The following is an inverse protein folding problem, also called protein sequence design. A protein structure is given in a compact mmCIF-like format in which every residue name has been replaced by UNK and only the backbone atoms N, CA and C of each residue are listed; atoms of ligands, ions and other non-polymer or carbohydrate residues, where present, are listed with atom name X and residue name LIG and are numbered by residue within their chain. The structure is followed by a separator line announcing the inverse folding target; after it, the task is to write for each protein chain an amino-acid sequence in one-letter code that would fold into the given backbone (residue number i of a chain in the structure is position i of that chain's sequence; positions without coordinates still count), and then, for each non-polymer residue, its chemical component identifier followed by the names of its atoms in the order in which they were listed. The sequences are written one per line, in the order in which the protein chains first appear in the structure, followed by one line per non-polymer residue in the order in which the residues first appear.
data_IF_922814953710
#
_entry.id   IF_922814953710
#
_cell.length_a   1.000
_cell.length_b   1.000
_cell.length_c   1.000
_cell.angle_alpha   90.00
_cell.angle_beta   90.00
_cell.angle_gamma   90.00
#
_symmetry.space_group_name_H-M   'P 1'
#
loop_
_entity.id
_entity.type
_entity.pdbx_description
1 polymer ?
#
# COMPACT_ATOMS: atom_id res chain seq x y z
N UNK A 1 18.23 2.54 20.15
CA UNK A 1 17.83 3.89 19.18
C UNK A 1 17.12 2.97 17.81
N UNK A 2 16.07 1.65 17.39
CA UNK A 2 15.81 1.46 16.75
C UNK A 2 14.21 1.77 16.85
N UNK A 3 13.79 2.31 17.96
CA UNK A 3 12.40 2.37 18.28
C UNK A 3 11.49 3.29 16.99
N UNK A 4 12.47 4.83 17.02
CA UNK A 4 11.96 5.88 16.50
C UNK A 4 12.20 5.67 14.58
N UNK A 5 12.95 4.19 14.20
CA UNK A 5 13.14 3.86 12.87
C UNK A 5 12.26 3.01 12.71
N UNK A 6 11.59 2.31 13.66
CA UNK A 6 10.20 1.15 13.70
C UNK A 6 9.17 2.28 13.83
N UNK A 7 8.75 3.36 14.17
CA UNK A 7 8.36 4.45 14.23
C UNK A 7 7.05 4.55 12.55
N UNK A 8 8.22 4.96 11.92
CA UNK A 8 8.39 5.40 10.25
C UNK A 8 7.97 4.76 9.62
N UNK A 9 8.51 3.48 9.34
CA UNK A 9 7.68 2.17 8.81
C UNK A 9 6.27 1.44 8.98
N UNK A 10 6.12 1.78 10.17
CA UNK A 10 4.73 1.16 10.79
C UNK A 10 3.75 2.72 10.48
N UNK A 11 3.93 3.82 10.54
CA UNK A 11 3.34 4.77 10.01
C UNK A 11 2.71 4.74 8.57
N UNK A 12 3.85 4.58 7.55
CA UNK A 12 3.93 4.31 6.45
C UNK A 12 3.30 3.61 5.66
N UNK A 13 2.95 2.41 6.66
CA UNK A 13 2.54 1.30 5.77
C UNK A 13 0.60 1.80 6.20
N UNK A 14 0.47 2.32 7.52
CA UNK A 14 -0.99 2.50 7.99
C UNK A 14 -1.58 3.56 7.41
N UNK A 15 -0.60 4.50 6.62
CA UNK A 15 -1.18 5.67 6.02
C UNK A 15 -1.61 5.55 4.53
N UNK A 16 -0.56 4.42 3.85
CA UNK A 16 -1.30 4.10 2.42
C UNK A 16 -1.89 2.82 2.72
N UNK A 17 -2.15 2.08 3.58
CA UNK A 17 -3.50 0.79 4.22
C UNK A 17 -4.38 1.46 3.77
N UNK A 18 -4.77 2.93 5.45
CA UNK A 18 -6.04 3.45 5.50
C UNK A 18 -6.16 4.47 3.97
N UNK A 19 -5.12 4.81 3.34
CA UNK A 19 -5.61 5.64 2.09
C UNK A 19 -6.67 4.83 1.24
N UNK A 20 -5.62 3.10 1.16
CA UNK A 20 -6.04 2.23 0.27
C UNK A 20 -7.55 2.21 0.71
N UNK A 21 -8.07 1.50 1.49
CA UNK A 21 -9.57 1.53 2.36
C UNK A 21 -10.29 2.82 2.03
N UNK A 22 -10.02 4.06 1.98
CA UNK A 22 -10.70 4.90 1.99
C UNK A 22 -10.97 5.38 0.17
N UNK A 23 -10.17 5.00 -0.72
CA UNK A 23 -10.54 4.97 -1.84
C UNK A 23 -11.12 3.79 -2.36
N UNK A 24 -10.97 2.37 -1.85
CA UNK A 24 -11.92 1.67 -2.04
C UNK A 24 -13.48 1.80 -1.85
N UNK A 25 -13.52 2.80 -0.31
CA UNK A 25 -14.77 3.10 0.07
C UNK A 25 -15.85 3.99 -0.52
N UNK A 26 -14.90 5.05 -1.13
CA UNK A 26 -14.97 6.08 -1.78
C UNK A 26 -15.67 5.03 -3.12
N UNK A 27 -14.86 4.73 -4.15
CA UNK A 27 -15.24 3.79 -5.34
C UNK A 27 -16.68 2.99 -4.89
N UNK A 28 -17.27 2.22 -4.15
CA UNK A 28 -17.91 2.30 -3.69
C UNK A 28 -19.53 2.45 -3.25
N UNK A 29 -19.34 3.85 -2.70
CA UNK A 29 -20.37 5.03 -2.56
C UNK A 29 -20.45 5.69 -3.99
N UNK A 30 -19.45 6.20 -4.77
CA UNK A 30 -19.81 6.74 -6.21
C UNK A 30 -20.74 6.04 -7.27
N UNK A 31 -20.79 4.66 -7.17
CA UNK A 31 -22.22 3.82 -7.57
C UNK A 31 -22.07 3.73 -9.30
N UNK A 32 -21.19 4.04 -9.64
CA UNK A 32 -21.18 3.98 -11.02
C UNK A 32 -19.72 3.26 -11.66
N UNK A 33 -20.52 1.69 -12.27
CA UNK A 33 -19.77 0.32 -12.45
C UNK A 33 -18.39 0.61 -13.16
N UNK A 34 -18.37 2.33 -13.82
CA UNK A 34 -17.08 2.44 -14.57
C UNK A 34 -16.14 2.95 -13.59
N UNK A 35 -16.56 3.92 -12.76
CA UNK A 35 -15.51 4.36 -11.62
C UNK A 35 -14.98 3.40 -10.92
N UNK A 36 -15.58 2.84 -10.57
CA UNK A 36 -15.49 1.59 -8.99
C UNK A 36 -14.60 0.46 -10.28
N UNK A 37 -14.59 0.38 -11.24
CA UNK A 37 -13.64 -0.46 -12.14
C UNK A 37 -12.15 0.01 -12.01
N UNK A 38 -11.77 1.50 -12.51
CA UNK A 38 -10.61 2.17 -12.24
C UNK A 38 -10.17 2.40 -10.78
N UNK A 39 -10.95 2.21 -10.21
CA UNK A 39 -10.19 2.74 -8.46
C UNK A 39 -9.92 0.99 -8.01
N UNK A 40 -10.41 0.02 -8.57
CA UNK A 40 -9.88 -1.21 -8.32
C UNK A 40 -8.57 -1.61 -9.17
N UNK A 41 -9.20 -1.33 -10.97
CA UNK A 41 -7.73 -1.45 -11.56
C UNK A 41 -6.07 -0.58 -10.11
N UNK A 42 -6.65 0.13 -9.87
CA UNK A 42 -5.20 0.87 -9.43
C UNK A 42 -4.92 0.51 -8.32
N UNK A 43 -5.98 -0.47 -7.36
CA UNK A 43 -5.54 -0.99 -5.73
C UNK A 43 -4.80 -2.11 -6.12
N UNK A 44 -5.08 -2.78 -7.40
CA UNK A 44 -4.79 -3.96 -7.67
C UNK A 44 -3.04 -4.14 -8.78
N UNK A 45 -3.00 -3.29 -9.55
CA UNK A 45 -1.63 -3.07 -10.22
C UNK A 45 -0.07 -3.46 -9.37
N UNK A 46 -0.17 -2.90 -7.82
CA UNK A 46 0.60 -3.82 -7.36
C UNK A 46 0.83 -5.24 -7.11
N UNK A 47 -0.36 -5.52 -6.65
CA UNK A 47 -0.64 -7.07 -6.21
C UNK A 47 -0.64 -7.77 -7.30
N UNK A 48 -0.89 -7.89 -8.44
CA UNK A 48 -1.12 -8.11 -9.78
C UNK A 48 0.69 -8.04 -10.39
N UNK A 49 1.34 -6.83 -10.73
CA UNK A 49 2.41 -7.27 -10.71
C UNK A 49 3.11 -8.29 -9.62
N UNK A 50 2.84 -8.31 -8.34
CA UNK A 50 3.40 -9.26 -7.35
C UNK A 50 2.93 -10.54 -7.99
N UNK A 51 2.01 -10.91 -8.15
CA UNK A 51 1.41 -12.44 -8.22
C UNK A 51 1.85 -12.54 -9.43
N UNK A 52 2.03 -12.17 -10.45
CA UNK A 52 2.89 -12.38 -11.81
C UNK A 52 4.26 -12.55 -11.38
N UNK A 53 4.71 -11.86 -11.06
CA UNK A 53 6.67 -12.66 -10.55
C UNK A 53 6.56 -13.48 -9.56
N UNK A 54 5.50 -13.89 -8.69
CA UNK A 54 5.71 -15.00 -7.98
C UNK A 54 4.95 -16.44 -8.63
N UNK A 55 4.68 -16.30 -9.49
CA UNK A 55 3.68 -17.04 -10.13
C UNK A 55 2.34 -17.50 -9.33
N UNK A 56 1.87 -16.94 -8.51
CA UNK A 56 0.83 -17.03 -7.71
C UNK A 56 -0.60 -17.37 -9.26
N UNK A 57 -1.51 -18.18 -8.73
CA UNK A 57 -2.48 -18.23 -9.34
C UNK A 57 -3.56 -17.47 -8.66
N UNK A 58 -4.09 -16.69 -9.81
CA UNK A 58 -5.13 -15.44 -9.36
C UNK A 58 -6.51 -16.26 -9.28
N UNK A 59 -7.18 -16.86 -8.51
CA UNK A 59 -8.66 -17.63 -8.80
C UNK A 59 -9.42 -16.51 -8.53
N UNK A 60 -9.93 -15.80 -7.83
CA UNK A 60 -10.80 -14.78 -6.73
C UNK A 60 -10.42 -13.53 -6.69
N UNK A 61 -11.34 -12.09 -6.71
CA UNK A 61 -11.33 -11.60 -6.59
C UNK A 61 -11.36 -10.62 -5.37
N UNK A 62 -12.05 -11.54 -4.63
CA UNK A 62 -11.71 -11.17 -2.94
C UNK A 62 -9.91 -11.53 -2.60
N UNK A 63 -9.43 -12.32 -3.25
CA UNK A 63 -7.86 -12.65 -3.25
C UNK A 63 -7.22 -11.08 -3.62
N UNK A 64 -7.78 -10.65 -4.47
CA UNK A 64 -6.83 -9.62 -5.28
C UNK A 64 -7.04 -8.31 -5.04
N UNK A 65 -8.03 -7.86 -3.39
CA UNK A 65 -8.33 -6.96 -3.25
C UNK A 65 -7.58 -6.72 -1.72
N UNK A 66 -7.61 -8.45 -0.90
CA UNK A 66 -6.72 -8.09 0.19
C UNK A 66 -5.23 -8.32 -0.07
N UNK A 67 -5.21 -9.20 -1.28
CA UNK A 67 -3.49 -8.80 -1.91
C UNK A 67 -2.88 -7.48 -2.25
N UNK A 68 -3.89 -6.39 -3.06
CA UNK A 68 -3.43 -4.61 -3.45
C UNK A 68 -3.70 -4.20 -1.37
N UNK A 69 -4.06 -4.53 -0.84
CA UNK A 69 -4.07 -4.14 0.41
C UNK A 69 -2.74 -3.79 1.14
N UNK A 70 -2.38 -5.55 1.25
CA UNK A 70 -1.18 -5.91 1.86
C UNK A 70 -0.03 -5.18 0.90
N UNK A 71 0.10 -5.37 -0.37
CA UNK A 71 1.28 -4.71 -1.42
C UNK A 71 0.68 -3.14 -1.01
N UNK A 72 -0.43 -2.88 -0.71
CA UNK A 72 0.07 -1.08 -0.47
C UNK A 72 0.25 -0.81 0.53
N UNK A 73 0.22 -1.49 1.94
CA UNK A 73 0.75 -1.57 2.77
C UNK A 73 2.60 -2.00 2.83
N UNK A 74 2.59 -2.40 2.32
CA UNK A 74 4.52 -2.51 2.19
C UNK A 74 4.99 -2.03 1.43
N UNK A 75 4.38 -1.06 0.54
CA UNK A 75 4.81 0.00 -0.46
C UNK A 75 4.99 1.15 1.02
N UNK A 76 3.82 1.21 1.31
CA UNK A 76 3.52 2.59 2.78
C UNK A 76 4.72 2.18 3.57
N UNK A 77 5.26 1.03 3.93
CA UNK A 77 6.14 0.48 5.03
C UNK A 77 7.25 0.96 4.30
N UNK A 78 7.73 0.71 3.13
CA UNK A 78 9.18 0.85 2.70
C UNK A 78 9.13 2.46 2.46
N UNK A 79 8.37 2.75 1.69
CA UNK A 79 8.51 4.43 2.15
C UNK A 79 8.58 5.29 3.25
N UNK A 80 7.74 5.11 4.21
CA UNK A 80 8.16 5.06 5.25
C UNK A 80 9.75 4.37 6.10
N UNK A 81 9.95 3.82 5.53
CA UNK A 81 11.34 3.24 5.52
C UNK A 81 12.56 4.26 5.50
N UNK A 82 12.48 4.17 3.82
CA UNK A 82 13.41 5.01 3.36
C UNK A 82 13.25 6.31 3.84
N UNK A 83 12.41 6.99 3.91
CA UNK A 83 11.81 8.59 4.71
C UNK A 83 12.71 8.70 6.08
N UNK A 84 12.36 7.40 6.82
CA UNK A 84 13.29 7.52 8.32
C UNK A 84 14.63 7.21 8.08
N UNK A 85 15.06 6.48 7.14
CA UNK A 85 16.61 6.57 7.34
C UNK A 85 17.34 7.73 6.80
N UNK A 86 16.65 8.58 5.20
CA UNK A 86 16.86 10.29 5.34
C UNK A 86 17.02 11.00 6.44
N UNK A 87 15.91 11.18 7.02
CA UNK A 87 16.25 11.95 8.22
C UNK A 87 16.66 11.55 9.41
N UNK A 88 17.28 10.49 10.09
CA UNK A 88 17.94 9.87 10.48
C UNK A 88 19.30 10.56 10.26
N UNK A 89 19.69 10.56 8.97
CA UNK A 89 21.00 11.06 7.99
C UNK A 89 21.18 12.10 8.44
N UNK A 90 20.13 12.79 8.40
CA UNK A 90 19.88 14.71 8.15
C UNK A 90 20.29 15.22 9.73
N UNK A 91 19.74 14.46 10.49
CA UNK A 91 20.04 14.69 11.94
C UNK A 91 21.38 14.54 12.71
N UNK A 92 22.15 13.60 12.28
CA UNK A 92 23.52 13.45 12.39
C UNK A 92 24.82 14.15 11.67
N UNK A 93 24.41 15.43 11.20
CA UNK A 93 25.27 15.95 10.26
C UNK A 93 25.19 17.73 10.80
N UNK A 94 24.36 17.58 12.07
CA UNK A 94 24.36 19.01 13.16
C UNK A 94 25.59 18.30 14.19
#
# INVERSE_FOLDING_TARGET
MGWKKRSYWFKGGIVLGILDIVVILIGYVISSSESLGWFLMFTQIPFNALAIALRLPIYQNYQVIIGGLISWFVIGATIGWIYGKIKNKNVGRE
#
